data_IF_733037464058
#
_entry.id   IF_733037464058
#
_cell.length_a   1.000
_cell.length_b   1.000
_cell.length_c   1.000
_cell.angle_alpha   90.00
_cell.angle_beta   90.00
_cell.angle_gamma   90.00
#
_symmetry.space_group_name_H-M   'P 1'
#
loop_
_entity.id
_entity.type
_entity.pdbx_description
1 polymer ?
#
# COMPACT_ATOMS: atom_id res chain seq x y z
N UNK A 1 26.19 11.18 14.97
CA UNK A 1 24.40 11.97 16.00
C UNK A 1 23.48 11.98 14.95
N UNK A 2 22.52 11.25 15.99
CA UNK A 2 21.55 10.74 15.25
C UNK A 2 20.65 12.55 14.99
N UNK A 3 19.79 12.65 13.80
CA UNK A 3 19.64 13.64 13.76
C UNK A 3 18.26 13.78 14.93
N UNK A 4 17.69 15.23 15.48
CA UNK A 4 16.59 15.29 15.86
C UNK A 4 15.30 16.03 15.03
N UNK A 5 14.44 15.52 15.39
CA UNK A 5 12.92 16.10 14.63
C UNK A 5 13.01 18.00 15.14
N UNK A 6 12.93 18.22 13.82
CA UNK A 6 13.00 19.76 14.10
C UNK A 6 10.82 20.09 13.90
N UNK A 7 10.12 20.43 15.01
CA UNK A 7 8.73 21.20 15.30
C UNK A 7 8.63 22.56 15.27
N UNK A 8 7.79 22.74 14.77
CA UNK A 8 7.17 24.62 14.84
C UNK A 8 5.84 24.74 15.13
N UNK A 9 5.47 25.78 15.43
CA UNK A 9 4.00 25.86 15.79
C UNK A 9 3.96 27.86 14.74
N UNK A 10 2.63 27.84 15.01
CA UNK A 10 2.24 29.51 14.53
C UNK A 10 3.15 30.74 14.90
N UNK A 11 3.06 30.13 16.17
CA UNK A 11 4.13 31.07 16.74
C UNK A 11 2.60 32.32 17.05
N UNK A 12 1.69 32.31 17.24
CA UNK A 12 0.33 33.53 16.96
C UNK A 12 0.37 33.70 18.51
N UNK A 13 0.46 35.00 18.58
CA UNK A 13 -0.04 35.72 19.90
C UNK A 13 -1.47 36.35 19.70
N UNK A 14 -2.59 36.65 18.62
CA UNK A 14 -3.53 36.84 18.30
C UNK A 14 -4.59 35.53 18.32
N UNK A 15 -6.09 35.19 17.98
CA UNK A 15 -6.80 34.06 17.76
C UNK A 15 -6.69 33.95 16.54
N UNK A 16 -6.77 34.76 15.53
CA UNK A 16 -7.02 34.80 13.93
C UNK A 16 -5.77 34.81 13.52
N UNK A 17 -4.19 34.28 14.23
CA UNK A 17 -3.38 33.83 13.96
C UNK A 17 -3.26 32.28 14.00
N UNK A 18 -4.03 31.71 15.12
CA UNK A 18 -3.73 30.37 15.30
C UNK A 18 -3.76 29.40 13.89
N UNK A 19 -3.09 28.61 14.42
CA UNK A 19 -3.00 27.58 12.79
C UNK A 19 -2.89 28.37 11.93
N UNK A 20 -2.16 29.57 11.55
CA UNK A 20 -1.52 30.23 10.26
C UNK A 20 -0.18 30.52 10.46
N UNK A 21 0.71 29.52 10.54
CA UNK A 21 1.88 29.68 10.08
C UNK A 21 2.54 30.90 9.10
N UNK A 22 3.87 31.89 9.47
CA UNK A 22 4.43 32.75 8.11
C UNK A 22 4.58 32.09 7.12
N UNK A 23 4.33 32.93 6.01
CA UNK A 23 4.41 31.69 5.19
C UNK A 23 4.09 30.23 4.59
N UNK A 24 2.79 29.91 5.27
CA UNK A 24 2.08 28.63 5.13
C UNK A 24 3.22 27.29 5.36
N UNK A 25 4.05 27.98 6.26
CA UNK A 25 4.83 26.95 6.20
C UNK A 25 4.39 25.88 7.81
N UNK A 26 3.43 24.71 7.04
CA UNK A 26 2.77 23.76 8.45
C UNK A 26 3.80 22.68 8.51
N UNK A 27 3.78 22.67 10.22
CA UNK A 27 5.03 21.34 10.93
C UNK A 27 3.59 19.91 10.64
N UNK A 28 3.97 18.93 9.82
CA UNK A 28 3.15 17.78 9.76
C UNK A 28 4.12 16.90 10.03
N UNK A 29 3.14 16.30 10.77
CA UNK A 29 3.39 14.94 11.64
C UNK A 29 3.27 13.92 10.94
N UNK A 30 3.86 12.85 11.02
CA UNK A 30 3.05 11.32 10.82
C UNK A 30 3.20 10.47 11.69
N UNK A 31 2.39 10.32 12.75
CA UNK A 31 1.81 9.82 13.80
C UNK A 31 0.45 9.83 14.26
N UNK A 32 -0.05 9.09 15.10
CA UNK A 32 -1.17 9.04 16.10
C UNK A 32 -1.65 10.49 17.19
N UNK A 33 -2.39 11.02 16.99
CA UNK A 33 -2.59 12.24 17.51
C UNK A 33 -2.64 12.48 19.04
N UNK A 34 -1.29 11.27 19.80
CA UNK A 34 -0.98 10.62 20.62
C UNK A 34 0.24 11.57 21.46
N UNK A 35 0.25 11.74 22.44
CA UNK A 35 1.48 11.91 22.94
C UNK A 35 2.73 10.80 22.48
N UNK A 36 2.50 9.23 22.78
CA UNK A 36 3.36 8.47 21.98
C UNK A 36 3.72 8.46 20.64
N UNK A 37 2.56 8.98 19.93
CA UNK A 37 2.74 9.04 18.67
C UNK A 37 3.53 10.20 18.08
N UNK A 38 3.75 11.41 19.21
CA UNK A 38 4.34 12.51 19.17
C UNK A 38 5.83 12.13 19.48
N UNK A 39 5.85 11.08 20.56
CA UNK A 39 7.27 10.42 20.98
C UNK A 39 8.09 9.74 19.83
N UNK A 40 7.13 9.40 18.94
CA UNK A 40 7.61 8.42 17.78
C UNK A 40 8.74 9.27 16.61
N UNK A 41 8.19 10.26 16.80
CA UNK A 41 9.11 11.34 15.13
C UNK A 41 10.27 11.24 15.68
N UNK A 42 10.88 10.80 17.32
CA UNK A 42 12.00 10.80 17.52
C UNK A 42 13.23 10.02 16.92
N UNK A 43 12.38 9.04 16.28
CA UNK A 43 13.36 7.67 15.77
C UNK A 43 13.40 7.86 14.64
N UNK A 44 12.71 8.31 13.72
CA UNK A 44 12.68 8.14 12.46
C UNK A 44 12.26 10.09 11.94
N UNK A 45 13.05 10.98 12.35
CA UNK A 45 12.38 12.29 12.33
C UNK A 45 12.25 12.67 10.21
N UNK A 46 12.97 12.38 9.75
CA UNK A 46 13.15 12.53 8.16
C UNK A 46 12.03 11.87 7.83
N UNK A 47 11.56 11.13 8.20
CA UNK A 47 10.32 10.19 7.79
C UNK A 47 9.08 10.69 8.49
N UNK A 48 9.01 11.58 9.22
CA UNK A 48 7.65 11.40 10.64
C UNK A 48 7.29 13.10 10.27
N UNK A 49 8.65 14.20 10.12
CA UNK A 49 7.77 15.31 10.17
C UNK A 49 8.62 16.19 8.88
N UNK A 50 7.65 16.94 8.56
CA UNK A 50 7.95 17.65 7.07
C UNK A 50 7.28 19.55 7.35
N UNK A 51 8.02 19.81 7.39
CA UNK A 51 8.02 21.44 7.35
C UNK A 51 7.23 22.26 5.97
N UNK A 52 6.65 22.20 5.73
CA UNK A 52 5.63 22.36 4.21
C UNK A 52 4.34 23.06 4.36
N UNK A 53 3.70 23.62 3.14
CA UNK A 53 3.01 24.19 2.47
C UNK A 53 1.72 23.19 2.54
N UNK A 54 2.08 21.89 1.57
CA UNK A 54 1.22 21.10 1.35
C UNK A 54 1.35 20.33 1.70
N UNK A 55 0.51 19.04 2.69
CA UNK A 55 0.37 17.81 3.47
C UNK A 55 1.06 16.63 2.47
N UNK A 56 2.02 16.28 2.83
CA UNK A 56 3.03 15.32 2.36
C UNK A 56 1.98 14.34 1.74
N UNK A 57 1.16 13.93 2.12
CA UNK A 57 -0.23 12.50 1.96
C UNK A 57 -0.66 12.81 0.62
N UNK A 58 -0.98 14.35 0.28
CA UNK A 58 -1.36 15.26 -0.72
C UNK A 58 -0.65 14.67 -1.98
N UNK A 59 0.82 14.50 -2.20
CA UNK A 59 1.74 13.89 -3.08
C UNK A 59 1.15 12.36 -3.72
N UNK A 60 0.28 11.73 -2.85
CA UNK A 60 -0.07 10.60 -2.44
C UNK A 60 -1.13 9.97 -3.53
N UNK A 61 -1.97 11.43 -4.38
CA UNK A 61 -3.08 11.51 -5.17
C UNK A 61 -3.19 10.64 -6.41
N UNK A 62 -1.97 10.09 -6.92
CA UNK A 62 -1.76 9.37 -8.36
C UNK A 62 -1.44 7.92 -7.82
N UNK A 63 -1.39 7.36 -6.28
CA UNK A 63 -1.40 5.79 -6.12
C UNK A 63 -3.16 5.39 -5.48
N UNK A 64 -2.93 4.11 -6.33
CA UNK A 64 -4.45 3.55 -6.05
C UNK A 64 -4.31 3.03 -4.21
N UNK A 65 -5.01 3.51 -3.45
CA UNK A 65 -5.37 3.32 -1.52
C UNK A 65 -6.35 2.73 -1.70
N UNK A 66 -6.24 1.64 -0.90
CA UNK A 66 -7.04 0.60 -0.24
C UNK A 66 -7.67 1.62 1.08
N UNK A 67 -8.89 2.20 0.99
CA UNK A 67 -9.30 2.53 2.14
C UNK A 67 -9.96 1.32 3.04
N UNK A 68 -10.67 0.50 2.70
CA UNK A 68 -11.02 -0.53 3.35
C UNK A 68 -11.89 -1.44 2.61
N UNK A 69 -12.11 -2.64 3.18
CA UNK A 69 -12.64 -3.62 3.22
C UNK A 69 -13.89 -3.94 3.98
N UNK A 70 -15.42 -4.31 3.53
CA UNK A 70 -16.48 -4.81 4.02
C UNK A 70 -16.84 -6.17 3.43
N UNK A 71 -17.09 -6.66 4.63
CA UNK A 71 -17.41 -8.44 4.48
C UNK A 71 -18.76 -8.59 5.39
N UNK A 72 -19.45 -9.67 5.25
CA UNK A 72 -20.34 -10.49 6.35
C UNK A 72 -19.67 -11.48 6.47
N UNK A 73 -19.75 -12.14 7.76
CA UNK A 73 -19.17 -13.74 7.72
C UNK A 73 -20.34 -14.30 8.81
N UNK A 74 -20.99 -15.57 8.79
CA UNK A 74 -21.94 -15.95 9.32
C UNK A 74 -23.07 -15.38 10.17
N UNK A 75 -23.12 -14.06 10.68
CA UNK A 75 -23.93 -13.03 11.18
C UNK A 75 -24.67 -12.60 10.34
N UNK A 76 -24.39 -12.52 9.11
CA UNK A 76 -24.97 -11.38 7.99
C UNK A 76 -24.81 -9.69 8.51
N UNK A 77 -23.70 -9.30 9.80
CA UNK A 77 -23.54 -8.40 9.76
C UNK A 77 -22.59 -7.71 9.02
N UNK A 78 -22.31 -6.83 8.27
CA UNK A 78 -21.30 -6.45 7.79
C UNK A 78 -20.25 -5.81 8.60
N UNK A 79 -19.16 -5.79 8.08
CA UNK A 79 -17.99 -5.32 9.65
C UNK A 79 -17.62 -4.91 8.57
N UNK A 80 -16.80 -3.78 8.60
CA UNK A 80 -15.77 -2.89 7.70
C UNK A 80 -14.42 -2.50 8.43
N UNK A 81 -13.27 -2.79 7.92
CA UNK A 81 -11.89 -2.70 8.43
C UNK A 81 -11.63 -1.73 7.70
N UNK A 82 -10.97 -0.59 8.01
CA UNK A 82 -10.71 1.07 7.54
C UNK A 82 -9.14 0.27 7.55
N UNK A 83 -8.25 0.65 6.73
CA UNK A 83 -6.80 0.79 6.49
C UNK A 83 -6.36 1.92 6.29
N UNK A 84 -5.06 1.80 7.01
CA UNK A 84 -4.12 3.43 6.81
C UNK A 84 -3.26 3.22 5.49
N UNK A 85 -3.66 4.41 4.85
CA UNK A 85 -2.90 4.77 3.53
C UNK A 85 -1.21 4.52 2.93
N UNK A 86 -0.87 4.13 3.80
CA UNK A 86 0.44 3.57 4.33
C UNK A 86 0.96 2.11 4.12
N UNK A 87 1.41 1.96 5.63
CA UNK A 87 1.50 0.46 6.00
C UNK A 87 0.49 0.18 6.78
N UNK A 88 -0.25 -1.20 6.63
CA UNK A 88 -0.98 -2.08 7.35
C UNK A 88 -0.35 -3.36 7.61
N UNK A 89 -0.48 -3.34 9.18
CA UNK A 89 -0.02 -4.72 10.18
C UNK A 89 -1.12 -5.57 10.15
N UNK A 90 -1.62 -6.92 9.94
CA UNK A 90 -2.49 -7.67 10.00
C UNK A 90 -1.83 -8.89 11.02
N UNK A 91 -1.82 -8.77 12.48
CA UNK A 91 -1.71 -9.57 13.72
C UNK A 91 -2.88 -10.45 13.96
N UNK A 92 -2.52 -11.66 14.22
CA UNK A 92 -3.24 -12.25 15.03
C UNK A 92 -2.56 -14.31 15.12
N UNK A 93 -3.14 -14.97 16.05
CA UNK A 93 -3.27 -16.41 15.63
C UNK A 93 -3.29 -17.30 14.60
N UNK A 94 -2.67 -18.37 14.88
CA UNK A 94 -2.80 -19.41 13.15
C UNK A 94 -4.53 -19.28 12.86
N UNK A 95 -4.82 -19.80 12.04
CA UNK A 95 -6.85 -19.86 11.50
C UNK A 95 -7.37 -18.41 11.96
N UNK A 96 -7.07 -17.18 12.42
CA UNK A 96 -7.61 -16.23 12.83
C UNK A 96 -8.40 -15.10 11.35
N UNK A 97 -7.98 -15.83 10.30
CA UNK A 97 -8.70 -15.37 9.19
C UNK A 97 -7.87 -14.45 8.42
N UNK A 98 -6.27 -14.14 8.58
CA UNK A 98 -5.51 -13.14 7.81
C UNK A 98 -5.07 -12.96 6.76
N UNK A 99 -4.90 -14.44 6.34
CA UNK A 99 -4.45 -14.50 4.84
C UNK A 99 -5.88 -14.78 3.98
N UNK A 100 -7.29 -15.52 4.63
CA UNK A 100 -8.20 -15.29 3.81
C UNK A 100 -8.66 -13.94 3.83
N UNK A 101 -8.63 -12.57 4.86
CA UNK A 101 -8.47 -11.45 4.69
C UNK A 101 -7.38 -10.81 3.20
N UNK A 102 -6.43 -11.52 3.19
CA UNK A 102 -5.49 -10.69 2.03
C UNK A 102 -5.70 -11.48 0.69
N UNK A 103 -6.36 -12.87 0.73
CA UNK A 103 -6.53 -13.38 -0.36
C UNK A 103 -7.97 -12.64 -1.19
N UNK A 104 -9.01 -12.51 -0.09
CA UNK A 104 -10.12 -11.67 -0.53
C UNK A 104 -10.32 -10.56 -1.53
N UNK A 105 -9.08 -9.79 -0.85
CA UNK A 105 -8.95 -8.17 -1.15
C UNK A 105 -8.32 -8.67 -2.60
N UNK A 106 -7.32 -9.27 -2.87
CA UNK A 106 -6.69 -9.80 -4.20
C UNK A 106 -7.43 -9.86 -5.12
N UNK A 107 -8.22 -11.28 -4.53
CA UNK A 107 -9.17 -11.83 -5.67
C UNK A 107 -10.29 -10.86 -6.12
N UNK A 108 -10.71 -10.04 -5.37
CA UNK A 108 -12.04 -8.92 -5.57
C UNK A 108 -10.88 -7.89 -5.97
N UNK A 109 -10.03 -7.69 -6.37
CA UNK A 109 -9.25 -6.74 -7.34
C UNK A 109 -8.82 -7.27 -8.32
N UNK A 110 -7.90 -8.08 -8.90
CA UNK A 110 -7.66 -9.16 -9.32
C UNK A 110 -7.78 -10.28 -9.24
N UNK A 111 -8.71 -11.21 -9.94
CA UNK A 111 -9.10 -12.17 -9.77
C UNK A 111 -7.44 -13.44 -10.74
N UNK A 112 -6.75 -12.52 -11.49
CA UNK A 112 -5.67 -13.02 -12.08
C UNK A 112 -4.78 -13.31 -11.21
N UNK A 113 -4.17 -12.46 -10.30
CA UNK A 113 -3.39 -12.99 -9.31
C UNK A 113 -3.19 -14.38 -9.13
N UNK A 114 -4.04 -15.17 -8.95
CA UNK A 114 -4.45 -16.56 -8.07
C UNK A 114 -3.88 -16.71 -9.55
N UNK A 115 -3.39 -18.01 -9.43
CA UNK A 115 -2.52 -18.89 -10.76
C UNK A 115 -3.24 -19.90 -10.83
N UNK A 116 -3.44 -20.64 -11.82
CA UNK A 116 -4.09 -21.66 -12.11
C UNK A 116 -4.75 -22.96 -11.19
N UNK A 117 -3.82 -22.57 -10.48
CA UNK A 117 -3.80 -23.67 -8.70
C UNK A 117 -5.17 -23.59 -7.65
N UNK A 118 -5.07 -21.86 -7.75
CA UNK A 118 -6.02 -21.44 -6.73
C UNK A 118 -6.94 -20.27 -6.96
N UNK A 119 -7.74 -20.95 -8.13
CA UNK A 119 -8.86 -19.70 -8.81
C UNK A 119 -9.67 -18.91 -7.88
N UNK A 120 -9.66 -19.59 -6.31
CA UNK A 120 -10.91 -18.72 -5.79
C UNK A 120 -9.97 -18.91 -4.39
N UNK A 121 -10.36 -17.93 -3.40
CA UNK A 121 -9.88 -18.30 -2.22
C UNK A 121 -10.83 -18.80 -1.33
N UNK A 122 -10.00 -19.93 -0.47
CA UNK A 122 -10.68 -20.93 0.18
C UNK A 122 -12.44 -21.15 0.97
N UNK A 123 -12.08 -19.06 1.34
CA UNK A 123 -13.44 -18.61 1.68
C UNK A 123 -13.50 -17.72 0.91
N UNK A 124 -14.60 -17.90 -0.20
CA UNK A 124 -15.11 -16.71 -1.39
C UNK A 124 -15.68 -16.01 -0.34
N UNK A 125 -15.83 -14.76 0.69
CA UNK A 125 -16.77 -14.04 0.81
C UNK A 125 -17.71 -13.56 0.46
N UNK A 126 -18.96 -14.22 0.33
CA UNK A 126 -20.16 -13.60 -0.13
C UNK A 126 -20.02 -11.93 0.36
N UNK A 127 -20.29 -10.99 -0.43
CA UNK A 127 -20.40 -9.34 -0.21
C UNK A 127 -19.18 -8.67 0.19
N UNK A 128 -17.88 -9.58 -0.22
CA UNK A 128 -16.97 -8.60 0.50
C UNK A 128 -16.46 -7.26 -1.01
N UNK A 129 -16.61 -6.08 0.01
CA UNK A 129 -16.22 -5.46 -1.52
C UNK A 129 -15.00 -4.71 -0.59
N UNK A 130 -14.47 -4.36 -1.54
CA UNK A 130 -12.62 -3.64 -1.30
C UNK A 130 -13.17 -1.79 -1.85
N UNK A 131 -12.82 -1.05 -0.71
CA UNK A 131 -13.37 0.74 -1.14
C UNK A 131 -11.68 0.98 -1.23
N UNK A 132 -12.05 1.77 -1.93
CA UNK A 132 -10.66 2.89 -2.65
C UNK A 132 -10.63 4.06 -2.01
N UNK A 133 -9.48 4.89 -1.83
CA UNK A 133 -9.81 6.25 -0.92
C UNK A 133 -10.21 7.60 -2.14
N UNK A 134 -10.86 7.25 -3.08
CA UNK A 134 -11.12 7.70 -4.00
C UNK A 134 -13.05 7.24 -3.84
N UNK A 135 -13.56 6.97 -3.17
CA UNK A 135 -14.75 6.52 -2.82
C UNK A 135 -14.98 4.96 -3.82
N UNK A 136 -14.44 4.49 -5.13
CA UNK A 136 -14.59 3.20 -6.03
C UNK A 136 -14.67 1.99 -5.05
N UNK A 137 -15.29 0.86 -5.20
CA UNK A 137 -15.62 -0.30 -4.81
C UNK A 137 -15.27 -1.33 -5.77
N UNK A 138 -14.57 -2.05 -5.17
CA UNK A 138 -14.36 -3.50 -6.11
C UNK A 138 -14.76 -4.52 -5.13
N UNK A 139 -16.15 -5.32 -6.15
CA UNK A 139 -16.75 -6.41 -5.91
C UNK A 139 -16.38 -8.03 -6.24
N UNK A 140 -15.50 -7.80 -7.27
CA UNK A 140 -14.88 -9.02 -8.08
C UNK A 140 -15.59 -9.42 -8.81
N UNK A 141 -16.94 -8.16 -9.78
CA UNK A 141 -17.58 -8.19 -11.02
C UNK A 141 -17.19 -8.16 -12.22
N UNK A 142 -16.23 -7.19 -12.22
CA UNK A 142 -15.76 -6.24 -13.33
C UNK A 142 -14.00 -6.33 -12.95
N UNK A 143 -13.63 -6.11 -14.18
CA UNK A 143 -11.55 -5.99 -14.42
C UNK A 143 -11.78 -4.46 -13.39
N UNK A 144 -11.16 -4.51 -12.21
CA UNK A 144 -10.98 -3.13 -11.89
C UNK A 144 -10.16 -2.30 -12.43
N UNK A 145 -10.19 -0.79 -12.54
CA UNK A 145 -9.42 -0.37 -13.25
C UNK A 145 -7.88 0.12 -12.45
N UNK A 146 -7.87 -0.23 -11.45
CA UNK A 146 -6.69 -0.34 -10.41
C UNK A 146 -6.01 -1.69 -10.40
N UNK A 147 -4.57 -1.83 -10.37
CA UNK A 147 -3.67 -2.89 -9.82
C UNK A 147 -3.15 -3.26 -8.78
N UNK A 148 -3.34 -4.35 -8.25
CA UNK A 148 -2.21 -4.84 -7.26
C UNK A 148 -1.29 -5.86 -7.33
N UNK A 149 -0.62 -6.29 -6.56
CA UNK A 149 0.27 -6.93 -6.35
C UNK A 149 0.14 -7.84 -5.36
N UNK A 150 -0.21 -9.46 -5.11
CA UNK A 150 -0.48 -10.33 -4.28
C UNK A 150 0.89 -11.25 -4.09
N UNK A 151 1.53 -10.81 -2.98
CA UNK A 151 2.72 -12.40 -2.57
C UNK A 151 2.22 -13.31 -2.29
N UNK A 152 1.85 -14.66 -2.35
CA UNK A 152 1.39 -15.33 -1.18
C UNK A 152 2.41 -15.69 -0.23
N UNK A 153 2.38 -16.21 0.91
CA UNK A 153 2.89 -16.88 1.68
C UNK A 153 4.26 -17.57 1.19
N UNK A 154 5.48 -17.43 1.63
CA UNK A 154 6.54 -18.41 1.10
C UNK A 154 6.70 -18.41 0.35
N UNK A 155 6.83 -17.24 -0.57
CA UNK A 155 7.09 -16.94 -2.09
C UNK A 155 8.50 -16.03 -1.92
N UNK A 156 8.01 -15.21 -1.00
CA UNK A 156 9.55 -14.48 -1.22
C UNK A 156 10.41 -15.33 -0.56
N UNK A 157 10.42 -16.42 0.53
CA UNK A 157 11.46 -17.05 1.11
C UNK A 157 11.82 -18.15 -0.22
N UNK A 158 11.33 -19.01 -0.75
CA UNK A 158 11.33 -19.74 -2.12
C UNK A 158 12.17 -18.79 -3.57
N UNK A 159 11.96 -17.80 -3.33
CA UNK A 159 12.78 -16.73 -4.66
C UNK A 159 14.21 -16.49 -3.70
N UNK A 160 14.57 -16.63 -2.47
CA UNK A 160 15.68 -16.23 -1.87
C UNK A 160 16.49 -17.57 -1.32
N UNK A 161 15.87 -18.50 -1.45
CA UNK A 161 17.18 -19.68 -1.66
C UNK A 161 17.18 -19.70 -3.20
N UNK A 162 18.85 -19.57 -3.09
CA UNK A 162 19.55 -19.63 -4.53
C UNK A 162 19.99 -21.39 -4.99
N UNK A 163 19.05 -21.95 -4.89
CA UNK A 163 19.42 -23.42 -5.97
C UNK A 163 19.45 -23.31 -7.22
N UNK A 164 19.46 -21.78 -7.68
CA UNK A 164 20.10 -21.62 -9.73
C UNK A 164 18.71 -22.18 -10.31
N UNK A 165 17.62 -23.11 -9.83
CA UNK A 165 16.31 -23.19 -10.80
C UNK A 165 15.31 -22.15 -10.30
N UNK A 166 14.93 -21.06 -9.73
CA UNK A 166 14.39 -19.80 -9.63
C UNK A 166 14.87 -18.76 -9.98
N UNK A 167 16.03 -18.74 -10.79
CA UNK A 167 16.92 -17.45 -11.08
C UNK A 167 15.71 -16.96 -11.81
N UNK A 168 15.09 -17.52 -12.78
CA UNK A 168 14.60 -17.11 -13.58
C UNK A 168 12.99 -16.33 -13.13
N UNK A 169 12.44 -17.40 -12.22
CA UNK A 169 11.11 -17.04 -11.61
C UNK A 169 10.98 -15.39 -10.59
N UNK A 170 12.60 -15.32 -10.25
CA UNK A 170 12.86 -14.03 -9.55
C UNK A 170 12.85 -12.85 -10.76
N UNK A 171 13.84 -12.91 -11.58
CA UNK A 171 13.74 -11.97 -12.45
C UNK A 171 12.67 -11.99 -13.20
N UNK A 172 11.83 -13.04 -13.53
CA UNK A 172 10.30 -12.66 -14.03
C UNK A 172 9.57 -11.58 -12.82
N UNK A 173 9.48 -11.97 -12.00
CA UNK A 173 9.01 -11.55 -10.18
C UNK A 173 9.32 -10.23 -10.32
N UNK A 174 10.58 -9.87 -10.48
CA UNK A 174 10.62 -8.37 -10.53
C UNK A 174 10.24 -7.16 -11.54
N UNK A 175 10.56 -8.29 -12.54
CA UNK A 175 10.13 -7.43 -13.83
C UNK A 175 8.89 -7.09 -14.18
N UNK A 176 7.84 -8.08 -13.79
CA UNK A 176 6.13 -7.81 -13.77
C UNK A 176 5.92 -6.55 -12.06
N UNK A 177 6.91 -6.91 -11.42
CA UNK A 177 6.63 -5.57 -10.27
C UNK A 177 7.27 -4.20 -10.79
N UNK A 178 7.97 -4.23 -11.76
CA UNK A 178 8.82 -2.99 -12.17
C UNK A 178 7.96 -2.64 -13.66
N UNK A 179 7.16 -3.27 -14.07
CA UNK A 179 6.43 -3.21 -15.02
C UNK A 179 4.83 -2.56 -14.85
N UNK A 180 4.58 -2.91 -13.64
CA UNK A 180 3.27 -2.18 -12.97
C UNK A 180 3.60 -1.19 -12.40
N UNK A 181 4.93 -0.54 -12.28
CA UNK A 181 5.17 0.89 -11.92
C UNK A 181 5.39 1.44 -12.94
N UNK A 182 3.97 2.69 -12.92
CA UNK A 182 4.32 3.03 -14.34
C UNK A 182 5.48 4.29 -14.71
N UNK A 183 6.62 4.78 -13.55
CA UNK A 183 7.81 5.05 -14.06
C UNK A 183 8.78 4.58 -14.27
N UNK A 184 8.66 2.74 -14.58
CA UNK A 184 9.74 2.13 -15.17
C UNK A 184 9.29 1.32 -16.12
N UNK A 185 7.53 1.40 -16.19
CA UNK A 185 7.14 0.48 -18.03
C UNK A 185 7.71 0.86 -19.01
N UNK A 186 8.23 2.38 -19.26
CA UNK A 186 8.16 2.81 -20.23
C UNK A 186 9.67 2.41 -20.92
N UNK A 187 10.58 2.86 -19.65
CA UNK A 187 11.91 2.00 -19.73
C UNK A 187 12.45 0.80 -20.22
N UNK A 188 11.83 -0.16 -19.85
CA UNK A 188 11.27 -1.85 -19.61
C UNK A 188 11.19 -1.86 -21.09
N UNK A 189 10.17 -1.34 -21.66
CA UNK A 189 9.60 -1.59 -22.84
C UNK A 189 10.69 -1.12 -23.91
N UNK A 190 11.05 -0.01 -23.84
CA UNK A 190 12.11 0.58 -24.34
C UNK A 190 13.60 -0.59 -24.05
N UNK A 191 13.91 -0.92 -23.52
CA UNK A 191 15.17 -1.76 -23.13
C UNK A 191 14.77 -3.27 -23.53
N UNK A 192 13.35 -3.71 -24.00
CA UNK A 192 12.90 -5.32 -24.58
C UNK A 192 12.62 -5.11 -25.84
N UNK A 193 12.55 -3.72 -26.77
CA UNK A 193 12.97 -3.44 -28.02
C UNK A 193 14.32 -3.49 -28.39
N UNK A 194 15.28 -2.32 -28.22
CA UNK A 194 16.21 -2.94 -28.20
C UNK A 194 16.69 -4.25 -28.38
N UNK A 195 17.05 -4.70 -26.89
CA UNK A 195 17.13 -6.32 -27.14
C UNK A 195 16.71 -6.88 -28.03
N UNK A 196 15.70 -6.78 -28.22
CA UNK A 196 14.76 -7.67 -29.65
C UNK A 196 15.75 -7.28 -30.38
N UNK A 197 16.25 -5.97 -30.96
CA UNK A 197 16.57 -5.33 -32.71
C UNK A 197 18.10 -6.13 -32.85
N UNK A 198 18.83 -6.42 -31.56
CA UNK A 198 20.20 -6.41 -31.57
C UNK A 198 20.74 -8.41 -30.95
N UNK A 199 19.29 -8.84 -30.75
CA UNK A 199 19.65 -10.51 -31.32
C UNK A 199 19.92 -10.86 -33.05
N UNK A 200 21.85 -10.75 -32.82
CA UNK A 200 22.19 -11.39 -33.98
C UNK A 200 21.97 -13.01 -33.65
#
# INVERSE_FOLDING_TARGET
GSLKPCIHGSDAHTEDKLFSPDNNRFCWIKADPTFEGLRQILWEPENRVAIQERNPSDSKSDRSIIAGATYAYLSKEEKTIVFNPDLNSIIGVRGSGKSTLLKNIAYKIDPTQYGEKDQKPPYNLENFKVRWADNQEDTGSDQSPKSIFYIPQGYLSALAYDDGEYVNERDQFLTELLKKNNKFSHAILSFESFASENKV
#
